data_IF_988610598974
#
_entry.id   IF_988610598974
#
_cell.length_a   1.000
_cell.length_b   1.000
_cell.length_c   1.000
_cell.angle_alpha   90.00
_cell.angle_beta   90.00
_cell.angle_gamma   90.00
#
_symmetry.space_group_name_H-M   'P 1'
#
loop_
_entity.id
_entity.type
_entity.pdbx_description
1 polymer ?
#
# COMPACT_ATOMS: atom_id res chain seq x y z
N UNK A 1 5.07 -16.43 15.95
CA UNK A 1 5.55 -14.86 15.14
C UNK A 1 4.54 -15.21 14.22
N UNK A 2 3.47 -13.63 13.93
CA UNK A 2 2.81 -13.63 13.23
C UNK A 2 3.63 -12.59 11.67
N UNK A 3 4.19 -13.13 10.87
CA UNK A 3 4.51 -12.81 10.17
C UNK A 3 4.05 -12.44 8.83
N UNK A 4 3.65 -10.59 9.11
CA UNK A 4 3.18 -9.58 8.60
C UNK A 4 2.89 -9.73 6.70
N UNK A 5 1.82 -10.03 6.30
CA UNK A 5 2.05 -10.20 4.93
C UNK A 5 2.04 -8.87 4.29
N UNK A 6 3.17 -8.72 3.11
CA UNK A 6 3.15 -7.78 2.63
C UNK A 6 3.07 -7.79 0.88
N UNK A 7 2.87 -6.83 -0.04
CA UNK A 7 3.29 -6.52 -1.49
C UNK A 7 4.34 -5.34 -1.75
N UNK A 8 4.98 -5.67 -3.08
CA UNK A 8 6.07 -4.75 -3.38
C UNK A 8 5.66 -4.56 -4.83
N UNK A 9 4.90 -3.24 -5.07
CA UNK A 9 5.29 -3.47 -6.49
C UNK A 9 5.67 -1.53 -7.27
N UNK A 10 5.70 -0.95 -7.92
CA UNK A 10 6.54 -0.04 -9.02
C UNK A 10 5.15 0.44 -9.72
N UNK A 11 4.64 1.54 -10.01
CA UNK A 11 4.31 1.95 -10.85
C UNK A 11 5.68 3.03 -11.86
N UNK A 12 4.96 2.49 -13.01
CA UNK A 12 5.86 2.96 -14.26
C UNK A 12 4.98 4.20 -15.20
N UNK A 13 5.76 4.97 -15.49
CA UNK A 13 5.35 6.12 -16.31
C UNK A 13 4.76 5.18 -17.47
N UNK A 14 4.68 6.16 -18.44
CA UNK A 14 3.93 5.91 -20.11
C UNK A 14 5.09 5.36 -21.12
N UNK A 15 6.84 5.56 -20.42
CA UNK A 15 7.72 5.13 -21.00
C UNK A 15 8.52 3.39 -20.18
N UNK A 16 7.67 2.91 -20.44
CA UNK A 16 7.99 1.56 -19.30
C UNK A 16 9.03 1.58 -18.17
N UNK A 17 9.02 3.09 -17.65
CA UNK A 17 9.85 3.73 -16.32
C UNK A 17 9.48 3.29 -15.14
N UNK A 18 9.67 2.76 -14.12
CA UNK A 18 9.21 2.78 -12.86
C UNK A 18 9.71 4.60 -12.48
N UNK A 19 8.73 4.55 -11.28
CA UNK A 19 8.57 6.14 -10.84
C UNK A 19 8.44 6.20 -9.57
N UNK A 20 7.35 5.16 -8.77
CA UNK A 20 7.56 5.01 -7.67
C UNK A 20 7.32 3.62 -7.69
N UNK A 21 8.15 3.12 -6.14
CA UNK A 21 7.70 1.96 -5.54
C UNK A 21 6.86 2.17 -4.42
N UNK A 22 5.99 1.08 -4.03
CA UNK A 22 5.05 0.68 -3.20
C UNK A 22 5.66 -0.46 -2.32
N UNK A 23 5.14 -0.33 -1.44
CA UNK A 23 5.55 -1.52 -0.24
C UNK A 23 4.18 -1.62 0.95
N UNK A 24 3.11 -2.51 0.69
CA UNK A 24 1.89 -2.53 1.53
C UNK A 24 1.98 -3.22 2.50
N UNK A 25 2.42 -3.08 3.92
CA UNK A 25 1.87 -4.11 4.95
C UNK A 25 1.01 -4.72 5.56
N UNK A 26 0.22 -5.56 5.51
CA UNK A 26 -0.94 -5.61 6.88
C UNK A 26 -0.43 -5.86 7.98
N UNK A 27 -0.84 -4.84 8.99
CA UNK A 27 -0.66 -4.56 10.45
C UNK A 27 -1.75 -4.50 11.12
N UNK A 28 -2.17 -5.57 11.82
CA UNK A 28 -3.63 -5.69 12.56
C UNK A 28 -4.72 -4.94 11.93
N UNK A 29 -4.87 -5.22 10.84
CA UNK A 29 -6.41 -5.33 10.06
C UNK A 29 -6.28 -3.37 9.59
N UNK A 30 -4.93 -3.16 9.68
CA UNK A 30 -4.51 -2.00 9.09
C UNK A 30 -3.94 -2.07 7.76
N UNK A 31 -3.21 -1.06 6.65
CA UNK A 31 -2.25 -1.44 6.00
C UNK A 31 -1.03 -0.16 6.24
N UNK A 32 0.01 -0.71 6.62
CA UNK A 32 1.50 0.66 6.54
C UNK A 32 1.66 0.52 4.73
N UNK A 33 1.42 1.25 4.20
CA UNK A 33 2.04 2.01 3.28
C UNK A 33 3.46 2.70 3.37
N UNK A 34 4.80 1.96 2.92
CA UNK A 34 6.26 3.16 2.47
C UNK A 34 6.41 3.28 1.25
N UNK A 35 5.94 4.10 0.58
CA UNK A 35 6.25 4.31 -1.04
C UNK A 35 7.99 5.38 -1.49
N UNK A 36 8.28 4.99 -2.59
CA UNK A 36 9.95 5.81 -2.80
C UNK A 36 9.22 5.81 -4.00
N UNK A 37 9.85 7.21 -4.33
CA UNK A 37 10.09 7.37 -5.70
C UNK A 37 11.75 7.06 -6.39
N UNK A 38 11.02 6.30 -7.42
CA UNK A 38 12.46 6.14 -8.15
C UNK A 38 12.39 6.36 -9.43
N UNK A 39 14.11 5.75 -9.94
CA UNK A 39 14.70 6.55 -11.33
C UNK A 39 15.11 8.07 -10.83
N UNK A 40 15.41 8.42 -9.87
CA UNK A 40 15.30 9.86 -9.65
C UNK A 40 16.45 10.71 -10.33
N UNK A 41 16.69 11.78 -10.64
CA UNK A 41 17.12 12.98 -10.72
C UNK A 41 16.86 13.80 -9.48
N UNK A 42 17.65 14.70 -8.80
CA UNK A 42 17.88 15.30 -7.58
C UNK A 42 16.53 16.51 -6.81
N UNK A 43 15.32 16.52 -8.07
CA UNK A 43 14.60 17.42 -7.51
C UNK A 43 12.60 16.49 -7.71
N UNK A 44 12.86 15.37 -7.59
CA UNK A 44 11.51 14.64 -7.60
C UNK A 44 10.94 14.64 -6.53
N UNK A 45 9.23 15.01 -6.55
CA UNK A 45 8.28 15.59 -5.47
C UNK A 45 7.23 14.58 -5.83
N UNK A 46 6.62 14.09 -4.69
CA UNK A 46 5.96 13.34 -4.49
C UNK A 46 4.89 14.18 -4.42
N UNK A 47 3.46 14.12 -5.17
CA UNK A 47 2.55 15.36 -4.54
C UNK A 47 0.94 14.97 -4.56
N UNK A 48 1.29 13.40 -5.16
CA UNK A 48 -0.44 12.95 -4.72
C UNK A 48 -0.26 11.51 -4.97
N UNK A 49 -1.37 10.60 -3.82
CA UNK A 49 -0.89 8.90 -4.28
C UNK A 49 -3.15 8.97 -4.20
N UNK A 50 -3.47 8.17 -5.39
CA UNK A 50 -4.74 7.78 -5.22
C UNK A 50 -4.41 6.08 -5.60
N UNK A 51 -5.74 5.37 -5.48
CA UNK A 51 -5.81 4.01 -5.42
C UNK A 51 -7.56 3.64 -4.79
N UNK A 52 -7.92 2.69 -5.89
CA UNK A 52 -9.19 2.01 -5.47
C UNK A 52 -9.21 0.88 -4.68
N UNK A 53 -10.25 0.82 -3.94
CA UNK A 53 -10.57 -0.54 -3.01
C UNK A 53 -11.37 -1.59 -3.53
N UNK A 54 -10.96 -3.40 -3.50
CA UNK A 54 -12.01 -4.13 -3.82
C UNK A 54 -13.16 -4.11 -3.14
N UNK A 55 -13.66 -3.66 -2.35
CA UNK A 55 -14.52 -3.61 -1.53
C UNK A 55 -14.96 -2.36 -1.27
N UNK A 56 -16.08 -1.75 -1.67
CA UNK A 56 -16.98 -0.56 -1.30
C UNK A 56 -17.02 -0.46 0.50
N UNK A 57 -17.19 -2.21 0.78
CA UNK A 57 -17.47 -1.77 2.38
C UNK A 57 -16.85 -1.09 3.74
N UNK A 58 -15.24 -1.05 3.07
CA UNK A 58 -14.32 -0.67 3.41
C UNK A 58 -14.10 0.63 3.43
N UNK A 59 -14.74 1.35 2.77
CA UNK A 59 -14.69 2.57 2.50
C UNK A 59 -15.16 3.29 4.18
N UNK A 60 -16.28 2.88 4.59
CA UNK A 60 -16.23 3.11 5.77
C UNK A 60 -15.40 3.16 7.22
N UNK A 61 -15.45 4.84 7.32
CA UNK A 61 -14.77 5.35 8.15
C UNK A 61 -13.01 5.20 8.10
N UNK A 62 -12.38 5.07 6.87
CA UNK A 62 -11.08 5.05 6.62
C UNK A 62 -10.48 6.30 7.16
N UNK A 63 -9.32 6.13 7.41
CA UNK A 63 -8.24 7.49 7.80
C UNK A 63 -7.58 6.72 7.60
N UNK A 64 -5.80 7.99 7.94
CA UNK A 64 -4.62 7.58 7.56
C UNK A 64 -4.24 8.24 9.16
N UNK A 65 -3.44 7.45 9.68
CA UNK A 65 -2.66 7.65 10.58
C UNK A 65 -1.21 6.87 10.15
N UNK A 66 -0.50 7.52 11.53
CA UNK A 66 1.39 7.51 11.83
C UNK A 66 1.63 8.18 10.56
N UNK A 67 1.09 9.20 10.02
CA UNK A 67 2.14 9.85 9.00
C UNK A 67 2.93 10.45 9.45
N UNK A 68 4.36 10.40 8.80
CA UNK A 68 5.10 11.16 8.46
C UNK A 68 4.76 12.57 8.02
N UNK A 69 5.34 13.91 8.56
CA UNK A 69 4.51 14.98 8.40
C UNK A 69 4.35 15.71 6.56
N UNK A 70 4.96 14.79 5.76
CA UNK A 70 4.82 14.92 4.62
C UNK A 70 3.13 15.02 3.64
N UNK A 71 2.02 13.58 4.59
CA UNK A 71 0.84 13.47 4.08
C UNK A 71 0.04 14.63 4.45
N UNK A 72 -0.31 15.80 3.81
CA UNK A 72 -0.94 17.41 4.08
C UNK A 72 -2.30 16.98 3.67
N UNK A 73 -3.06 15.77 2.82
CA UNK A 73 -4.48 15.87 3.29
C UNK A 73 -5.06 14.32 2.60
N UNK A 74 -5.83 14.06 3.05
CA UNK A 74 -6.71 12.44 2.72
C UNK A 74 -7.94 12.91 2.64
N UNK A 75 -8.55 12.47 1.33
CA UNK A 75 -10.20 12.42 1.30
C UNK A 75 -10.64 11.14 0.59
N UNK A 76 -11.79 10.61 0.51
CA UNK A 76 -12.40 9.55 0.10
C UNK A 76 -13.05 9.88 -0.74
N UNK A 77 -13.87 8.84 -2.05
CA UNK A 77 -15.06 8.85 -2.73
C UNK A 77 -14.53 8.77 -4.19
N UNK A 78 -15.52 9.66 -4.71
CA UNK A 78 -14.71 9.50 -6.52
C UNK A 78 -13.88 11.03 -6.95
N UNK A 79 -12.67 10.50 -6.70
CA UNK A 79 -11.33 11.71 -6.25
C UNK A 79 -10.47 11.53 -7.80
N UNK A 80 -10.43 12.62 -8.82
CA UNK A 80 -9.80 12.57 -9.82
C UNK A 80 -8.86 13.79 -9.11
N UNK A 81 -9.37 14.70 -8.23
CA UNK A 81 -8.90 15.75 -7.94
C UNK A 81 -8.53 15.97 -6.76
N UNK A 82 -7.55 16.28 -6.05
CA UNK A 82 -7.80 17.12 -4.44
C UNK A 82 -7.19 18.47 -3.89
N UNK A 83 -7.31 18.79 -5.49
CA UNK A 83 -7.11 20.50 -5.54
C UNK A 83 -5.10 20.36 -5.42
N UNK A 84 -4.95 22.07 -5.71
CA UNK A 84 -3.31 22.50 -5.80
C UNK A 84 -2.47 21.52 -6.66
N UNK A 85 -3.01 21.44 -7.31
CA UNK A 85 -2.33 20.44 -8.65
C UNK A 85 -1.73 18.65 -8.30
N UNK A 86 -2.98 18.23 -7.61
CA UNK A 86 -2.72 17.11 -7.20
C UNK A 86 -4.04 16.05 -7.28
N UNK A 87 -3.53 15.87 -8.67
CA UNK A 87 -4.39 15.37 -9.84
C UNK A 87 -3.96 14.81 -10.92
N UNK A 88 -4.94 13.63 -11.31
CA UNK A 88 -4.87 12.66 -12.37
C UNK A 88 -5.54 12.62 -13.85
N UNK A 89 -6.50 14.17 -13.65
CA UNK A 89 -7.52 14.24 -14.97
C UNK A 89 -6.42 14.30 -16.18
N UNK A 90 -7.52 13.37 -17.15
CA UNK A 90 -7.08 13.47 -18.27
C UNK A 90 -6.21 12.20 -18.71
N UNK A 91 -5.54 11.19 -17.29
CA UNK A 91 -4.97 10.07 -17.42
C UNK A 91 -5.79 9.38 -16.79
N UNK A 92 -6.68 9.23 -15.74
CA UNK A 92 -7.57 7.89 -15.24
C UNK A 92 -8.75 8.35 -15.02
N UNK A 93 -9.91 7.28 -14.79
CA UNK A 93 -11.22 7.69 -14.16
C UNK A 93 -10.94 7.99 -12.50
N UNK A 94 -11.92 8.44 -11.97
CA UNK A 94 -12.08 8.31 -10.08
C UNK A 94 -11.47 7.87 -9.97
N UNK A 95 -10.83 7.67 -8.10
CA UNK A 95 -10.44 6.79 -7.75
C UNK A 95 -10.85 6.71 -6.15
N UNK A 96 -10.91 5.55 -5.40
CA UNK A 96 -11.59 5.83 -3.97
C UNK A 96 -11.03 6.69 -2.96
N UNK A 97 -9.59 6.23 -3.30
CA UNK A 97 -8.82 7.11 -1.74
C UNK A 97 -7.69 8.08 -2.72
N UNK A 98 -7.98 9.30 -2.34
CA UNK A 98 -6.51 10.11 -2.49
C UNK A 98 -5.78 10.49 -1.12
N UNK A 99 -4.45 10.67 -1.23
CA UNK A 99 -3.70 11.03 -0.45
C UNK A 99 -2.77 12.64 -1.43
N UNK A 100 -2.92 14.04 -0.70
CA UNK A 100 -1.71 14.72 -1.00
C UNK A 100 -0.50 15.01 -0.30
N UNK A 101 0.28 14.77 -0.62
CA UNK A 101 1.62 15.10 -0.17
C UNK A 101 2.45 16.39 -0.60
N UNK A 102 2.65 16.78 0.99
CA UNK A 102 3.67 18.23 1.29
C UNK A 102 2.56 19.89 0.66
N UNK A 103 3.29 20.77 -0.02
CA UNK A 103 2.89 21.97 -0.20
C UNK A 103 2.40 22.15 -0.95
N UNK A 104 1.33 22.93 -1.84
CA UNK A 104 0.81 23.53 -2.76
C UNK A 104 1.79 24.44 -3.62
N UNK A 105 2.42 23.53 -5.22
CA UNK A 105 2.84 24.68 -6.04
C UNK A 105 4.28 23.50 -6.39
N UNK A 106 4.55 23.25 -7.77
CA UNK A 106 5.76 22.83 -8.19
C UNK A 106 7.08 22.96 -7.76
N UNK A 107 7.56 21.92 -7.43
CA UNK A 107 9.02 22.07 -6.69
C UNK A 107 9.21 23.04 -5.60
N UNK A 108 8.11 22.99 -5.08
CA UNK A 108 8.41 23.93 -2.99
C UNK A 108 9.24 22.68 -2.45
N UNK A 109 8.09 21.46 -2.56
CA UNK A 109 9.09 20.90 -1.41
C UNK A 109 9.58 19.78 -2.61
N UNK A 110 10.39 18.45 -2.09
CA UNK A 110 11.27 17.44 -2.56
C UNK A 110 10.86 16.05 -1.77
N UNK A 111 9.99 16.08 -1.80
CA UNK A 111 9.00 14.46 -1.17
C UNK A 111 10.09 13.15 -1.72
N UNK A 112 10.91 13.01 -1.17
CA UNK A 112 11.26 11.43 -1.40
C UNK A 112 10.39 10.36 -1.66
N UNK A 113 10.01 9.90 0.02
CA UNK A 113 9.46 8.53 0.06
C UNK A 113 8.44 9.50 1.36
N UNK A 114 7.75 8.31 1.56
CA UNK A 114 6.68 8.79 2.73
C UNK A 114 5.73 7.51 3.31
N UNK A 115 5.55 7.56 4.36
CA UNK A 115 5.13 6.54 5.58
C UNK A 115 4.09 6.94 6.00
N UNK A 116 2.55 5.81 5.58
CA UNK A 116 1.41 6.13 5.84
C UNK A 116 0.74 4.89 6.71
N UNK A 117 -0.14 5.14 7.74
CA UNK A 117 -1.23 3.73 7.60
C UNK A 117 -2.36 4.10 7.46
N UNK A 118 -2.77 3.12 6.39
CA UNK A 118 -4.19 3.26 6.13
C UNK A 118 -5.05 1.93 7.42
N UNK A 119 -5.87 2.62 7.75
CA UNK A 119 -6.99 2.15 8.82
C UNK A 119 -8.43 2.40 8.63
N UNK A 120 -9.46 1.17 8.43
CA UNK A 120 -10.46 1.98 8.86
C UNK A 120 -11.32 1.74 10.87
N UNK A 121 -12.56 2.18 10.80
CA UNK A 121 -13.13 1.32 12.07
C UNK A 121 -13.59 0.28 12.54
N UNK A 122 -13.48 -0.61 11.29
CA UNK A 122 -13.75 -1.64 11.62
C UNK A 122 -12.48 -2.67 11.95
N UNK A 123 -10.96 -2.06 11.65
CA UNK A 123 -9.92 -2.85 11.94
C UNK A 123 -9.40 -4.20 10.64
N UNK A 124 -9.92 -3.97 9.78
CA UNK A 124 -10.19 -5.36 8.86
C UNK A 124 -9.87 -5.01 7.79
N UNK A 125 -9.05 -4.22 7.59
CA UNK A 125 -8.22 -3.92 5.72
C UNK A 125 -6.96 -5.12 5.37
N UNK A 126 -7.29 -5.64 4.79
CA UNK A 126 -6.37 -6.73 4.19
C UNK A 126 -5.64 -6.02 2.62
N UNK A 127 -4.47 -6.73 2.55
CA UNK A 127 -4.03 -6.33 0.93
C UNK A 127 -5.12 -7.50 -0.28
N UNK A 128 -5.53 -7.81 0.22
CA UNK A 128 -6.78 -8.33 -1.01
C UNK A 128 -7.83 -7.14 -1.04
N UNK A 129 -7.94 -6.47 0.04
CA UNK A 129 -8.99 -5.28 -0.77
C UNK A 129 -7.78 -4.09 -1.93
N UNK A 130 -6.51 -4.07 -1.53
CA UNK A 130 -5.89 -3.21 -2.46
C UNK A 130 -5.19 -4.24 -3.65
N UNK A 131 -5.33 -5.24 -3.37
CA UNK A 131 -4.95 -6.28 -5.02
C UNK A 131 -5.75 -5.98 -6.07
N UNK A 132 -4.88 -6.23 -7.00
CA UNK A 132 -5.71 -6.11 -8.45
C UNK A 132 -5.98 -4.44 -8.43
N UNK A 133 -6.40 -3.58 -8.15
CA UNK A 133 -6.95 -2.42 -8.04
C UNK A 133 -6.07 -1.46 -8.98
N UNK A 134 -6.48 -0.70 -9.28
CA UNK A 134 -5.64 0.32 -9.86
C UNK A 134 -5.31 1.33 -8.99
N UNK A 135 -4.18 2.16 -9.28
CA UNK A 135 -3.27 2.97 -8.51
C UNK A 135 -2.59 4.02 -8.98
N UNK A 136 -2.72 5.27 -8.89
CA UNK A 136 -2.16 6.45 -9.43
C UNK A 136 -1.17 7.44 -8.79
N UNK A 137 -0.29 8.18 -9.52
CA UNK A 137 0.45 9.22 -8.85
C UNK A 137 0.87 10.24 -9.35
N UNK A 138 0.94 11.30 -8.97
CA UNK A 138 1.63 12.63 -9.70
C UNK A 138 2.79 12.71 -8.87
N UNK A 139 3.99 13.00 -9.79
CA UNK A 139 5.21 13.29 -9.34
C UNK A 139 5.83 14.68 -9.97
N UNK A 140 6.16 15.43 -9.67
CA UNK A 140 6.60 16.57 -9.96
C UNK A 140 8.29 16.61 -10.31
N UNK A 141 8.73 17.16 -11.15
CA UNK A 141 10.46 17.66 -10.95
C UNK A 141 11.03 16.15 -11.60
N UNK A 142 10.22 14.96 -11.85
CA UNK A 142 10.53 13.88 -12.82
C UNK A 142 10.81 14.17 -14.09
N UNK A 143 11.56 13.21 -15.03
CA UNK A 143 11.90 13.38 -16.35
C UNK A 143 10.66 11.98 -17.08
N UNK A 144 9.96 12.70 -17.67
CA UNK A 144 8.38 12.17 -18.39
C UNK A 144 7.17 12.94 -18.10
N UNK A 145 6.01 12.02 -18.27
CA UNK A 145 4.72 12.51 -17.05
C UNK A 145 4.93 12.53 -16.12
N UNK A 146 4.50 13.49 -15.70
CA UNK A 146 4.26 13.70 -14.42
C UNK A 146 3.03 12.80 -13.30
N UNK A 147 2.00 12.20 -14.20
CA UNK A 147 0.82 11.41 -14.07
C UNK A 147 1.08 9.80 -14.44
N UNK A 148 1.11 9.47 -13.76
CA UNK A 148 1.09 7.68 -14.42
C UNK A 148 0.71 7.05 -13.40
N UNK A 149 -0.27 5.79 -13.85
CA UNK A 149 -1.49 4.82 -13.17
C UNK A 149 -0.78 3.49 -13.45
N UNK A 150 -1.22 2.69 -12.77
CA UNK A 150 -0.71 1.13 -12.36
C UNK A 150 -1.44 0.43 -11.39
N UNK A 151 -1.88 -1.12 -12.23
CA UNK A 151 -2.35 -1.69 -11.44
C UNK A 151 -1.48 -2.81 -10.77
N UNK A 152 -1.93 -2.67 -9.27
CA UNK A 152 -1.28 -3.92 -8.39
C UNK A 152 -1.57 -5.15 -8.40
N UNK A 153 -0.32 -5.53 -8.26
CA UNK A 153 -0.18 -7.79 -8.50
C UNK A 153 -1.47 -8.01 -6.97
N UNK A 154 -1.67 -9.38 -7.32
CA UNK A 154 -2.02 -10.12 -6.67
C UNK A 154 -1.48 -9.96 -5.06
N UNK A 155 -2.15 -9.69 -4.37
CA UNK A 155 -2.12 -10.33 -2.62
C UNK A 155 -1.13 -11.71 -2.69
N UNK A 156 -0.16 -11.98 -1.79
CA UNK A 156 0.71 -12.86 -1.63
C UNK A 156 -0.72 -14.16 -1.06
N UNK A 157 -0.70 -15.09 -1.74
CA UNK A 157 -1.40 -16.39 -0.59
C UNK A 157 -1.10 -16.28 1.08
N UNK A 158 -1.76 -16.35 1.82
CA UNK A 158 -1.13 -16.57 3.14
C UNK A 158 -0.53 -18.07 3.27
N UNK A 159 0.69 -17.83 3.42
CA UNK A 159 1.38 -19.43 3.77
C UNK A 159 0.81 -19.49 4.78
N UNK A 160 0.03 -20.86 5.43
CA UNK A 160 -0.60 -21.66 6.23
C UNK A 160 0.71 -22.02 6.51
N UNK A 161 1.81 -21.73 7.26
CA UNK A 161 2.83 -22.10 8.08
C UNK A 161 2.43 -23.11 9.38
N UNK A 162 1.42 -23.93 9.29
CA UNK A 162 0.74 -24.61 10.16
C UNK A 162 1.68 -26.39 9.97
N UNK A 163 3.04 -25.80 10.58
CA UNK A 163 3.21 -27.34 10.93
C UNK A 163 2.65 -27.99 11.95
N UNK A 164 1.66 -28.72 12.08
CA UNK A 164 0.98 -29.71 12.63
C UNK A 164 2.12 -30.90 13.28
N UNK A 165 3.36 -30.44 13.34
CA UNK A 165 4.18 -32.03 13.74
C UNK A 165 3.44 -32.22 14.68
N UNK A 166 2.38 -33.52 14.99
CA UNK A 166 2.31 -33.80 16.29
C UNK A 166 3.51 -34.42 16.65
N UNK A 167 3.98 -33.93 17.46
CA UNK A 167 4.98 -34.65 18.02
C UNK A 167 4.17 -35.64 19.12
N UNK A 168 3.72 -37.28 18.73
CA UNK A 168 3.47 -38.03 19.80
C UNK A 168 3.89 -37.78 20.90
N UNK A 169 3.54 -36.94 22.05
CA UNK A 169 3.61 -37.39 23.36
C UNK A 169 2.65 -38.77 23.58
N UNK A 170 3.04 -39.64 23.41
CA UNK A 170 2.45 -41.22 23.90
C UNK A 170 3.61 -41.58 24.94
N UNK A 171 2.89 -40.64 26.22
CA UNK A 171 3.53 -41.40 27.60
C UNK A 171 3.09 -43.15 27.34
N UNK A 172 4.43 -43.78 27.83
CA UNK A 172 3.96 -45.23 28.03
C UNK A 172 4.44 -46.35 26.85
N UNK A 173 5.59 -46.29 26.53
CA UNK A 173 6.00 -47.04 25.59
C UNK A 173 7.63 -47.62 26.51
N UNK A 174 7.81 -47.41 27.52
CA UNK A 174 8.81 -48.52 28.01
C UNK A 174 9.25 -49.45 29.27
N UNK A 175 7.94 -49.90 29.53
CA UNK A 175 7.47 -51.31 29.80
C UNK A 175 7.47 -52.38 28.85
N UNK A 176 8.52 -53.01 28.82
CA UNK A 176 8.76 -54.48 28.44
C UNK A 176 7.70 -55.41 29.04
N UNK A 177 6.78 -55.77 28.65
CA UNK A 177 6.20 -56.93 29.65
C UNK A 177 7.22 -57.95 29.73
N UNK A 178 7.63 -58.85 30.70
CA UNK A 178 8.00 -59.65 30.92
C UNK A 178 6.88 -60.72 31.60
N UNK A 179 6.72 -61.66 30.52
CA UNK A 179 5.80 -62.67 30.69
C UNK A 179 6.75 -64.14 30.66
N UNK A 180 6.73 -64.44 32.21
CA UNK A 180 6.78 -66.08 32.80
C UNK A 180 8.01 -66.41 31.82
#
# INVERSE_FOLDING_TARGET
MSCDRSITFNIFNKHGKPVLEITATEVNGSIVFEVEVVGRGHKADLRALFFNLNDDSKMAGLSVLNTDSTVSDFQTGDLIDMGNGANLQGVASPFDVGLEFGTAGVGKDVIGSSVFTLSNTANNLTLDDIAHVQFGTKIDGISGPSKSVWVAPAAPDAQDDSYNIFEDGQAGLDSPSKTS
#
